data_IF_456931740049
#
_entry.id   IF_456931740049
#
_cell.length_a   1.000
_cell.length_b   1.000
_cell.length_c   1.000
_cell.angle_alpha   90.00
_cell.angle_beta   90.00
_cell.angle_gamma   90.00
#
_symmetry.space_group_name_H-M   'P 1'
#
loop_
_entity.id
_entity.type
_entity.pdbx_description
1 polymer ?
#
# COMPACT_ATOMS: atom_id res chain seq x y z
N UNK A 1 0.68 17.77 -2.42
CA UNK A 1 0.67 16.44 -3.01
C UNK A 1 -1.04 15.55 -3.42
N UNK A 2 -1.46 15.36 -4.03
CA UNK A 2 -2.72 14.06 -4.00
C UNK A 2 -2.76 13.46 -3.78
N UNK A 3 -3.29 12.82 -2.70
CA UNK A 3 -3.86 11.14 -2.64
C UNK A 3 -5.22 11.01 -3.41
N UNK A 4 -4.22 9.50 -4.34
CA UNK A 4 -5.75 9.03 -4.63
C UNK A 4 -5.66 7.81 -3.73
N UNK A 5 -7.18 7.21 -3.59
CA UNK A 5 -7.39 6.09 -3.50
C UNK A 5 -7.27 5.07 -4.33
N UNK A 6 -6.10 3.77 -4.12
CA UNK A 6 -5.31 3.49 -5.17
C UNK A 6 -6.65 1.94 -4.86
N UNK A 7 -7.06 1.75 -4.00
CA UNK A 7 -8.20 0.02 -3.48
C UNK A 7 -8.62 0.63 -2.27
N UNK A 8 -9.91 0.06 -1.96
CA UNK A 8 -10.65 0.44 -0.78
C UNK A 8 -11.96 0.38 -1.35
N UNK A 9 -12.87 0.73 0.14
CA UNK A 9 -14.73 1.16 -0.51
C UNK A 9 -14.58 1.87 -0.89
N UNK A 10 -15.93 1.98 -2.00
CA UNK A 10 -16.11 3.66 -2.49
C UNK A 10 -17.26 4.86 -1.29
N UNK A 11 -16.93 4.18 -0.50
CA UNK A 11 -17.50 5.12 0.66
C UNK A 11 -16.71 5.31 1.93
N UNK A 12 -15.30 5.33 1.52
CA UNK A 12 -14.06 6.23 2.06
C UNK A 12 -14.40 7.34 3.15
N UNK A 13 -14.12 7.91 3.67
CA UNK A 13 -14.28 9.49 4.17
C UNK A 13 -13.51 10.52 3.29
N UNK A 14 -14.08 11.63 2.93
CA UNK A 14 -13.42 12.36 2.05
C UNK A 14 -11.74 12.72 2.44
N UNK A 15 -10.82 12.79 2.05
CA UNK A 15 -9.28 13.51 2.13
C UNK A 15 -9.84 14.36 2.51
N UNK A 16 -8.87 15.56 3.34
CA UNK A 16 -9.01 16.53 4.33
C UNK A 16 -7.89 17.43 2.32
N UNK A 17 -7.90 18.71 3.11
CA UNK A 17 -7.24 19.43 1.33
C UNK A 17 -5.94 19.32 1.82
N UNK A 18 -5.51 19.21 2.70
CA UNK A 18 -4.02 18.46 3.13
C UNK A 18 -3.46 17.52 3.79
N UNK A 19 -3.60 16.29 3.11
CA UNK A 19 -3.64 15.11 3.79
C UNK A 19 -2.00 14.94 4.30
N UNK A 20 -1.29 15.82 4.03
CA UNK A 20 0.08 15.61 4.80
C UNK A 20 0.17 16.56 6.26
N UNK A 21 -0.46 17.40 6.47
CA UNK A 21 -0.21 18.24 7.60
C UNK A 21 -2.01 17.72 8.90
N UNK A 22 -3.09 16.99 8.24
CA UNK A 22 -4.14 16.57 8.90
C UNK A 22 -4.29 15.35 8.96
N UNK A 23 -5.05 14.57 9.81
CA UNK A 23 -5.09 13.39 10.10
C UNK A 23 -6.73 12.69 9.06
N UNK A 24 -6.53 11.77 8.44
CA UNK A 24 -7.61 11.04 7.67
C UNK A 24 -7.81 10.10 8.10
N UNK A 25 -9.24 9.09 8.06
CA UNK A 25 -9.17 7.86 8.28
C UNK A 25 -9.27 7.15 7.30
N UNK A 26 -8.69 5.91 7.71
CA UNK A 26 -9.11 4.92 6.55
C UNK A 26 -9.39 3.59 6.96
N UNK A 27 -10.57 3.57 6.04
CA UNK A 27 -11.73 2.15 6.85
C UNK A 27 -10.77 1.26 5.87
N UNK A 28 -11.05 0.20 7.01
CA UNK A 28 -10.54 -1.46 6.43
C UNK A 28 -11.72 -2.35 6.48
N UNK A 29 -12.39 -2.41 5.38
CA UNK A 29 -13.44 -4.50 5.58
C UNK A 29 -12.62 -5.23 6.09
N UNK A 30 -12.92 -6.49 6.80
CA UNK A 30 -12.45 -7.68 6.74
C UNK A 30 -12.20 -8.49 5.38
N UNK A 31 -10.97 -9.25 4.98
CA UNK A 31 -11.17 -9.96 3.94
C UNK A 31 -10.08 -9.02 3.07
N UNK A 32 -9.66 -8.28 2.60
CA UNK A 32 -8.49 -7.39 1.75
C UNK A 32 -7.00 -7.83 2.86
N UNK A 33 -6.37 -7.83 1.70
CA UNK A 33 -4.80 -8.14 2.54
C UNK A 33 -3.61 -7.45 1.46
N UNK A 34 -2.49 -7.27 1.99
CA UNK A 34 -1.23 -7.35 0.83
C UNK A 34 -0.58 -8.03 0.94
N UNK A 35 -0.56 -9.36 0.05
CA UNK A 35 0.22 -10.21 0.23
C UNK A 35 0.55 -10.86 -0.87
N UNK A 36 1.77 -11.74 -0.76
CA UNK A 36 2.38 -12.09 -2.54
C UNK A 36 3.11 -13.63 -1.66
N UNK A 37 2.83 -15.07 -2.08
CA UNK A 37 3.72 -15.98 -1.84
C UNK A 37 4.04 -16.25 -3.51
N UNK A 38 5.38 -17.36 -3.16
CA UNK A 38 5.79 -18.04 -4.69
C UNK A 38 4.77 -18.79 -4.99
N UNK A 39 4.92 -19.37 -6.21
CA UNK A 39 3.42 -20.40 -7.05
C UNK A 39 4.34 -21.55 -6.23
N UNK A 40 5.31 -21.66 -5.94
CA UNK A 40 5.69 -23.30 -4.92
C UNK A 40 5.05 -23.20 -3.37
N UNK A 41 4.32 -21.79 -3.36
CA UNK A 41 3.92 -22.03 -1.84
C UNK A 41 2.54 -21.23 -1.69
N UNK A 42 1.89 -22.00 -3.01
CA UNK A 42 0.39 -21.66 -3.13
C UNK A 42 0.02 -20.60 -4.03
N UNK A 43 1.44 -19.24 -4.52
CA UNK A 43 0.73 -18.48 -5.58
C UNK A 43 0.01 -17.13 -5.22
N UNK A 44 -0.46 -17.07 -3.89
CA UNK A 44 -1.52 -16.23 -3.61
C UNK A 44 -0.82 -14.58 -4.07
N UNK A 45 -1.48 -13.74 -4.74
CA UNK A 45 -1.05 -12.65 -4.87
C UNK A 45 -2.49 -11.77 -4.07
N UNK A 46 -2.27 -11.16 -3.58
CA UNK A 46 -3.19 -10.16 -2.66
C UNK A 46 -3.10 -8.89 -2.77
N UNK A 47 -3.28 -7.83 -3.81
CA UNK A 47 -2.98 -6.31 -3.30
C UNK A 47 -4.20 -5.86 -3.30
N UNK A 48 -5.14 -5.99 -2.35
CA UNK A 48 -6.57 -5.55 -2.41
C UNK A 48 -7.09 -4.79 -0.69
N UNK A 49 -5.90 -4.30 -0.03
CA UNK A 49 -5.89 -3.67 1.32
C UNK A 49 -6.72 -2.32 0.75
N UNK A 50 -7.21 -1.42 1.88
CA UNK A 50 -7.18 -0.33 1.23
C UNK A 50 -5.77 0.71 1.47
N UNK A 51 -6.00 1.71 0.30
CA UNK A 51 -4.97 2.39 -0.07
C UNK A 51 -4.59 4.11 -0.44
N UNK A 52 -4.10 4.36 0.22
CA UNK A 52 -4.14 5.96 0.08
C UNK A 52 -2.85 6.34 -0.60
N UNK A 53 -2.33 6.98 -2.05
CA UNK A 53 -1.67 7.17 -2.86
C UNK A 53 -1.37 7.75 -3.80
N UNK A 54 0.07 9.06 -3.29
CA UNK A 54 0.47 10.19 -4.26
C UNK A 54 1.71 9.39 -4.57
N UNK A 55 1.66 9.82 -6.14
CA UNK A 55 3.01 9.26 -7.14
C UNK A 55 4.39 10.31 -6.48
N UNK A 56 5.27 9.76 -5.94
CA UNK A 56 6.42 10.52 -5.64
C UNK A 56 7.85 10.21 -6.19
N UNK A 57 8.39 10.84 -7.18
CA UNK A 57 9.65 10.51 -7.98
C UNK A 57 11.00 10.10 -6.78
N UNK A 58 11.26 8.98 -7.67
CA UNK A 58 12.61 8.21 -6.51
C UNK A 58 13.68 9.10 -6.38
N UNK A 59 14.10 9.93 -7.27
CA UNK A 59 15.02 11.08 -6.77
C UNK A 59 14.97 12.05 -6.09
N UNK A 60 13.38 12.44 -5.78
CA UNK A 60 13.03 13.57 -4.98
C UNK A 60 12.82 12.71 -3.06
N UNK A 61 12.82 11.31 -3.60
CA UNK A 61 12.07 11.10 -1.70
C UNK A 61 13.47 10.59 -1.39
N UNK A 62 13.00 11.11 0.00
CA UNK A 62 13.82 10.85 1.05
C UNK A 62 13.65 10.15 2.60
N UNK A 63 12.34 10.40 2.53
CA UNK A 63 11.58 9.72 4.11
C UNK A 63 10.18 9.77 4.18
N UNK A 64 9.57 8.82 4.56
CA UNK A 64 8.29 8.71 4.92
C UNK A 64 7.76 8.26 6.18
N UNK A 65 7.04 9.12 6.77
CA UNK A 65 6.32 8.99 8.41
C UNK A 65 5.07 9.31 8.27
N UNK A 66 4.29 8.14 9.03
CA UNK A 66 2.85 8.24 9.61
C UNK A 66 3.04 8.11 10.69
N UNK A 67 1.92 8.52 11.43
CA UNK A 67 1.21 8.13 12.73
C UNK A 67 -0.12 7.51 12.93
N UNK A 68 -0.21 6.39 13.23
CA UNK A 68 -1.61 5.61 12.92
C UNK A 68 -1.85 5.57 14.68
N UNK A 69 -3.38 5.21 14.21
CA UNK A 69 -4.06 5.24 15.14
C UNK A 69 -5.52 4.33 14.83
N UNK A 70 -5.52 3.04 15.68
CA UNK A 70 -6.74 2.09 15.30
C UNK A 70 -6.88 1.33 16.63
N UNK A 71 -7.82 0.67 16.55
CA UNK A 71 -8.49 -0.31 17.52
C UNK A 71 -8.48 -2.07 17.32
N UNK A 72 -7.27 -1.81 16.11
CA UNK A 72 -7.20 -2.93 14.89
C UNK A 72 -7.63 -4.38 15.56
N UNK A 73 -9.22 -4.22 15.04
CA UNK A 73 -10.38 -5.24 15.60
C UNK A 73 -10.15 -6.36 15.36
N UNK A 74 -9.62 -6.81 14.64
CA UNK A 74 -9.56 -8.51 14.31
C UNK A 74 -8.35 -9.06 14.67
N UNK A 75 -7.60 -9.70 14.23
CA UNK A 75 -6.31 -11.02 14.25
C UNK A 75 -5.89 -10.30 12.74
N UNK A 76 -4.57 -10.51 12.64
CA UNK A 76 -3.99 -9.54 11.38
C UNK A 76 -4.48 -8.31 10.90
N UNK A 77 -5.32 -7.24 11.45
CA UNK A 77 -5.28 -6.13 10.97
C UNK A 77 -4.19 -5.46 11.40
N UNK A 78 -3.80 -4.83 9.80
CA UNK A 78 -2.63 -4.15 9.66
C UNK A 78 -2.77 -2.92 9.65
N UNK A 79 -1.89 -1.71 9.83
CA UNK A 79 -1.29 -0.27 9.56
C UNK A 79 -0.25 -0.07 9.34
N UNK A 80 -0.45 0.80 8.26
CA UNK A 80 1.65 0.92 8.03
C UNK A 80 1.88 1.92 6.89
N UNK A 81 2.88 1.96 6.52
CA UNK A 81 3.10 2.45 5.10
C UNK A 81 3.75 1.33 4.25
N UNK A 82 2.86 1.87 2.83
CA UNK A 82 3.40 0.48 1.73
C UNK A 82 4.33 1.56 0.45
N UNK A 83 5.02 1.27 0.22
CA UNK A 83 5.49 1.60 -1.17
C UNK A 83 5.63 0.53 -2.51
N UNK A 84 4.94 1.08 -3.38
CA UNK A 84 4.76 -0.26 -4.68
C UNK A 84 5.63 0.59 -6.16
N UNK A 85 5.99 0.12 -6.62
CA UNK A 85 6.42 0.64 -8.22
C UNK A 85 5.31 -0.15 -9.24
N UNK A 86 4.44 0.95 -9.57
CA UNK A 86 3.61 0.68 -11.04
C UNK A 86 4.78 0.14 -12.58
N UNK A 87 4.71 -0.69 -12.21
CA UNK A 87 5.72 -1.13 -13.74
C UNK A 87 5.23 -0.85 -15.02
N UNK A 88 4.81 0.08 -15.80
CA UNK A 88 4.15 0.23 -16.89
C UNK A 88 2.63 -0.86 -16.27
N UNK A 89 1.87 -0.40 -15.21
CA UNK A 89 0.48 -1.50 -14.98
C UNK A 89 -0.49 0.10 -15.59
N UNK A 90 -1.00 -0.92 -16.30
CA UNK A 90 -2.27 0.22 -17.00
C UNK A 90 -3.29 0.56 -15.81
N UNK A 91 -3.22 1.98 -15.28
CA UNK A 91 -4.03 2.10 -13.91
C UNK A 91 -5.43 2.97 -14.88
N UNK A 92 -6.51 2.09 -14.23
CA UNK A 92 -7.91 2.20 -15.08
C UNK A 92 -8.71 3.48 -13.84
N UNK A 93 -8.55 4.61 -13.90
CA UNK A 93 -9.59 6.09 -13.41
C UNK A 93 -10.96 5.56 -13.59
N UNK A 94 -11.62 4.93 -12.45
CA UNK A 94 -13.07 5.24 -12.33
C UNK A 94 -13.45 6.85 -11.56
N UNK A 95 -14.45 7.35 -11.39
CA UNK A 95 -14.85 8.65 -11.53
C UNK A 95 -14.47 9.09 -9.85
N UNK A 96 -14.13 8.60 -8.85
CA UNK A 96 -13.63 8.35 -7.86
C UNK A 96 -12.31 7.52 -7.27
N UNK A 97 -11.72 6.54 -8.53
CA UNK A 97 -10.93 5.82 -7.73
C UNK A 97 -9.64 5.14 -8.73
N UNK A 98 -8.53 5.43 -8.83
CA UNK A 98 -7.74 4.67 -9.53
C UNK A 98 -7.34 3.05 -9.21
N UNK A 99 -7.35 2.31 -10.18
CA UNK A 99 -7.23 0.53 -9.50
C UNK A 99 -5.96 0.10 -10.78
N UNK A 100 -5.49 -0.23 -10.28
CA UNK A 100 -4.24 -1.29 -10.90
C UNK A 100 -5.08 -2.15 -11.40
N UNK A 101 -4.59 -2.92 -12.64
CA UNK A 101 -5.33 -3.93 -13.51
C UNK A 101 -4.48 -5.26 -13.00
N UNK A 102 -4.00 -4.97 -12.36
CA UNK A 102 -2.60 -5.78 -11.89
C UNK A 102 -1.82 -5.86 -10.77
N UNK A 103 -1.67 -6.29 -9.58
CA UNK A 103 -0.54 -5.97 -8.59
C UNK A 103 0.50 -5.75 -8.82
N UNK A 104 1.35 -4.54 -7.91
CA UNK A 104 2.48 -4.16 -8.59
C UNK A 104 3.16 -5.16 -8.60
N UNK A 105 4.20 -5.76 -9.01
CA UNK A 105 5.22 -6.93 -9.15
C UNK A 105 6.36 -6.57 -7.71
N UNK A 106 6.45 -5.28 -7.56
CA UNK A 106 7.46 -4.72 -6.47
C UNK A 106 6.54 -3.58 -5.36
N UNK A 107 6.89 -4.45 -4.47
CA UNK A 107 6.10 -3.43 -2.89
C UNK A 107 6.81 -3.98 -2.20
N UNK A 108 6.89 -2.82 -1.37
CA UNK A 108 7.69 -3.09 0.67
C UNK A 108 6.33 -2.50 1.25
N UNK A 109 5.76 -3.19 2.21
CA UNK A 109 5.01 -2.43 3.55
C UNK A 109 5.72 -3.11 4.66
N UNK A 110 5.59 -2.02 5.26
CA UNK A 110 5.63 -1.80 6.77
C UNK A 110 4.92 -0.96 7.96
N UNK A 111 4.61 -1.34 8.96
CA UNK A 111 4.17 -1.19 9.83
C UNK A 111 3.43 -2.18 11.66
N UNK A 112 2.40 -2.18 11.55
CA UNK A 112 1.74 -3.21 12.85
C UNK A 112 1.38 -3.58 12.77
N UNK A 113 1.10 -5.00 12.77
CA UNK A 113 0.05 -6.04 12.65
C UNK A 113 0.21 -6.51 14.05
N UNK A 114 -1.66 -6.91 14.32
CA UNK A 114 -2.04 -7.83 15.64
C UNK A 114 -2.18 -9.48 15.15
N UNK A 115 -1.41 -10.01 16.00
CA UNK A 115 -1.48 -11.64 16.26
C UNK A 115 -1.54 -12.52 17.68
N UNK A 116 -2.79 -12.82 17.57
CA UNK A 116 -3.48 -13.30 18.87
C UNK A 116 -2.95 -12.16 19.77
N UNK A 117 -3.53 -11.44 19.62
CA UNK A 117 -4.31 -10.42 20.67
C UNK A 117 -2.70 -9.30 20.93
N UNK A 118 -1.22 -9.92 21.02
CA UNK A 118 -0.41 -8.83 20.62
C UNK A 118 0.22 -8.20 19.01
N UNK A 119 0.78 -7.13 19.21
CA UNK A 119 1.03 -6.12 18.62
C UNK A 119 2.51 -6.21 17.59
N UNK A 120 3.02 -6.84 16.69
CA UNK A 120 4.16 -7.07 15.93
C UNK A 120 4.59 -5.93 14.92
N UNK A 121 5.61 -4.90 15.30
CA UNK A 121 6.35 -4.47 13.94
C UNK A 121 6.74 -5.37 13.27
N UNK A 122 5.83 -5.02 11.76
CA UNK A 122 6.05 -6.05 10.33
C UNK A 122 7.03 -5.43 9.45
N UNK A 123 8.14 -5.94 8.68
CA UNK A 123 8.33 -5.57 6.91
C UNK A 123 7.96 -6.99 6.18
N UNK A 124 7.30 -6.56 5.24
CA UNK A 124 7.09 -7.35 4.13
C UNK A 124 7.61 -6.70 2.83
N UNK A 125 8.65 -7.81 1.89
CA UNK A 125 9.34 -7.03 0.80
C UNK A 125 8.78 -7.64 -0.18
N UNK A 126 8.03 -7.77 -1.26
CA UNK A 126 8.02 -8.29 -2.44
C UNK A 126 8.46 -7.93 -3.91
N UNK A 127 9.92 -9.00 -3.71
CA UNK A 127 10.33 -8.64 -5.46
C UNK A 127 10.56 -9.74 -5.91
N UNK A 128 10.13 -9.77 -7.44
CA UNK A 128 10.01 -10.97 -8.15
C UNK A 128 11.52 -10.95 -8.72
N UNK A 129 12.27 -11.89 -8.45
CA UNK A 129 13.87 -11.95 -8.59
C UNK A 129 13.81 -12.96 -9.86
N UNK A 130 14.18 -11.66 -10.49
CA UNK A 130 15.13 -11.71 -11.82
C UNK A 130 16.15 -10.85 -11.99
N UNK A 131 17.33 -11.29 -11.04
CA UNK A 131 18.69 -10.06 -10.88
C UNK A 131 18.31 -8.90 -11.71
N UNK A 132 18.68 -7.93 -10.95
CA UNK A 132 18.68 -6.79 -11.78
C UNK A 132 19.47 -5.69 -10.36
N UNK A 133 20.42 -5.25 -10.85
CA UNK A 133 21.65 -3.62 -9.99
C UNK A 133 20.02 -3.02 -10.08
N UNK A 134 20.52 -2.16 -9.06
CA UNK A 134 19.71 -0.69 -9.08
C UNK A 134 20.33 -0.11 -10.18
N UNK A 135 19.62 -0.18 -11.61
CA UNK A 135 19.49 0.56 -12.66
C UNK A 135 18.49 1.12 -13.14
N UNK A 136 18.01 2.35 -12.68
CA UNK A 136 18.02 3.51 -13.55
C UNK A 136 16.34 2.60 -14.43
N UNK A 137 15.37 3.15 -13.71
CA UNK A 137 13.81 3.51 -14.48
C UNK A 137 12.80 4.38 -13.50
N UNK A 138 12.38 5.23 -13.99
CA UNK A 138 11.66 6.40 -13.70
C UNK A 138 10.40 5.38 -12.81
N UNK A 139 10.47 5.65 -11.39
CA UNK A 139 9.72 4.58 -10.24
C UNK A 139 8.80 5.97 -9.50
N UNK A 140 7.29 5.45 -9.45
CA UNK A 140 6.43 6.29 -8.66
C UNK A 140 6.49 5.31 -7.44
N UNK A 141 6.71 6.00 -5.98
CA UNK A 141 6.25 5.32 -5.29
C UNK A 141 4.55 6.19 -3.88
N UNK A 142 4.01 5.15 -3.25
CA UNK A 142 2.75 5.80 -3.09
C UNK A 142 2.24 4.94 -1.19
N UNK A 143 1.71 5.77 -1.00
CA UNK A 143 1.65 5.47 0.71
C UNK A 143 0.14 4.67 1.23
N UNK A 144 0.09 4.45 2.70
CA UNK A 144 -1.19 3.59 2.89
C UNK A 144 -1.73 4.78 4.02
#
# INVERSE_FOLDING_TARGET
MKFTLFSGVSSQPPLPENPLSEPFELVALPGPDIWRTPSCAGGRDDFSGPIYATPISLNSFKSAKVTISSDFPGNYSQGGLILFMPESIPITQTDSQLRLEESPRTWIKAGIEKVDGEFFCIRRCCETVLGLEFGQAERELCFL
#
